data_IF_589743874525
#
_entry.id   IF_589743874525
#
_cell.length_a   1.000
_cell.length_b   1.000
_cell.length_c   1.000
_cell.angle_alpha   90.00
_cell.angle_beta   90.00
_cell.angle_gamma   90.00
#
_symmetry.space_group_name_H-M   'P 1'
#
loop_
_entity.id
_entity.type
_entity.pdbx_description
1 polymer ?
#
# COMPACT_ATOMS: atom_id res chain seq x y z
N UNK A 1 -25.83 32.89 -21.81
CA UNK A 1 -25.63 34.55 -21.28
C UNK A 1 -26.15 34.12 -19.69
N UNK A 2 -27.24 33.53 -19.39
CA UNK A 2 -28.16 33.28 -18.29
C UNK A 2 -27.22 32.63 -16.99
N UNK A 3 -26.64 31.60 -17.40
CA UNK A 3 -26.05 31.04 -16.37
C UNK A 3 -24.57 32.00 -15.62
N UNK A 4 -24.04 32.63 -16.42
CA UNK A 4 -23.28 33.80 -15.60
C UNK A 4 -23.78 35.32 -14.44
N UNK A 5 -25.14 34.94 -15.07
CA UNK A 5 -25.61 36.51 -14.32
C UNK A 5 -26.11 35.13 -13.15
N UNK A 6 -26.31 34.53 -13.01
CA UNK A 6 -26.57 33.45 -11.56
C UNK A 6 -25.67 33.32 -10.81
N UNK A 7 -24.25 32.90 -10.89
CA UNK A 7 -23.25 33.07 -10.28
C UNK A 7 -22.86 34.35 -9.34
N UNK A 8 -22.70 35.27 -10.36
CA UNK A 8 -22.51 36.70 -10.31
C UNK A 8 -23.27 36.93 -8.87
N UNK A 9 -24.74 36.30 -8.54
CA UNK A 9 -25.10 36.75 -7.21
C UNK A 9 -24.71 36.22 -5.99
N UNK A 10 -24.44 34.91 -6.06
CA UNK A 10 -23.80 34.05 -5.06
C UNK A 10 -22.40 34.45 -4.41
N UNK A 11 -21.88 35.14 -4.65
CA UNK A 11 -20.45 35.46 -4.74
C UNK A 11 -21.11 37.24 -3.38
N UNK A 12 -20.87 36.75 -2.14
CA UNK A 12 -21.15 38.26 -1.27
C UNK A 12 -20.03 39.19 -1.93
N UNK A 13 -20.61 40.37 -2.09
CA UNK A 13 -19.81 41.35 -2.47
C UNK A 13 -18.79 42.49 -1.01
N UNK A 14 -17.80 41.84 -0.91
CA UNK A 14 -17.07 42.42 0.48
C UNK A 14 -16.57 43.87 -0.06
N UNK A 15 -16.96 45.25 0.41
CA UNK A 15 -16.08 46.16 0.32
C UNK A 15 -14.82 46.07 1.05
N UNK A 16 -13.75 46.10 1.05
CA UNK A 16 -12.30 45.85 1.17
C UNK A 16 -12.11 47.08 2.19
N UNK A 17 -12.93 48.93 1.76
CA UNK A 17 -12.39 49.66 2.61
C UNK A 17 -13.15 49.71 4.25
N UNK A 18 -14.30 48.69 4.21
CA UNK A 18 -14.57 48.68 5.59
C UNK A 18 -14.15 47.43 6.63
N UNK A 19 -13.79 48.05 7.60
CA UNK A 19 -13.24 47.09 8.82
C UNK A 19 -14.17 46.16 8.84
N UNK A 20 -15.41 46.09 9.05
CA UNK A 20 -16.21 44.70 9.20
C UNK A 20 -15.99 43.98 8.01
N UNK A 21 -16.07 44.41 6.89
CA UNK A 21 -16.25 43.16 5.65
C UNK A 21 -14.61 42.68 5.33
N UNK A 22 -13.54 43.52 6.06
CA UNK A 22 -12.19 43.26 6.23
C UNK A 22 -12.57 41.53 7.50
N UNK A 23 -13.20 41.95 8.24
CA UNK A 23 -12.92 41.05 9.21
C UNK A 23 -14.16 39.71 8.46
N UNK A 24 -15.39 39.98 7.93
CA UNK A 24 -15.81 39.03 7.68
C UNK A 24 -15.21 38.03 6.47
N UNK A 25 -14.65 38.67 5.87
CA UNK A 25 -13.79 38.02 4.66
C UNK A 25 -12.88 37.25 5.33
N UNK A 26 -12.23 37.67 6.29
CA UNK A 26 -10.95 37.13 7.22
C UNK A 26 -11.45 35.62 8.01
N UNK A 27 -12.67 36.21 8.44
CA UNK A 27 -13.23 34.66 9.00
C UNK A 27 -13.85 33.91 7.82
N UNK A 28 -14.14 34.38 7.09
CA UNK A 28 -14.35 33.35 5.87
C UNK A 28 -13.79 32.64 5.10
N UNK A 29 -12.70 33.23 4.87
CA UNK A 29 -10.98 32.59 4.26
C UNK A 29 -10.83 31.45 5.51
N UNK A 30 -10.42 31.86 6.41
CA UNK A 30 -10.19 30.95 7.18
C UNK A 30 -11.14 30.09 7.77
N UNK A 31 -12.29 30.31 7.99
CA UNK A 31 -12.95 29.08 8.09
C UNK A 31 -13.01 28.69 6.70
N UNK A 32 -13.06 28.52 5.69
CA UNK A 32 -12.75 27.95 4.73
C UNK A 32 -11.52 26.85 4.50
N UNK A 33 -10.25 27.51 4.61
CA UNK A 33 -8.81 26.88 4.75
C UNK A 33 -8.74 25.96 6.22
N UNK A 34 -9.57 26.16 7.21
CA UNK A 34 -9.93 25.11 8.01
C UNK A 34 -10.41 23.95 7.74
N UNK A 35 -11.92 24.33 7.30
CA UNK A 35 -12.52 23.55 6.47
C UNK A 35 -11.63 22.64 5.51
N UNK A 36 -11.10 22.71 4.55
CA UNK A 36 -10.16 21.97 3.59
C UNK A 36 -9.74 21.56 4.12
N UNK A 37 -8.52 21.73 5.18
CA UNK A 37 -7.42 21.69 6.53
C UNK A 37 -8.39 20.06 6.77
N UNK A 38 -9.34 20.47 7.67
CA UNK A 38 -10.41 19.10 8.32
C UNK A 38 -10.26 18.35 7.20
N UNK A 39 -11.20 18.34 6.27
CA UNK A 39 -11.70 17.35 5.21
C UNK A 39 -10.64 16.51 4.76
N UNK A 40 -9.28 17.49 4.24
CA UNK A 40 -8.43 16.65 3.60
C UNK A 40 -7.80 15.95 4.43
N UNK A 41 -7.39 15.98 5.66
CA UNK A 41 -6.85 14.74 6.83
C UNK A 41 -7.98 13.67 6.42
N UNK A 42 -9.38 14.10 6.72
CA UNK A 42 -10.01 13.10 6.76
C UNK A 42 -10.62 11.74 5.68
N UNK A 43 -10.41 12.96 4.34
CA UNK A 43 -10.66 12.02 2.85
C UNK A 43 -8.85 11.21 2.95
N UNK A 44 -7.96 11.78 3.14
CA UNK A 44 -6.34 11.16 3.74
C UNK A 44 -6.64 9.83 4.47
N UNK A 45 -7.01 9.58 5.72
CA UNK A 45 -7.47 8.57 6.18
C UNK A 45 -8.53 7.64 5.42
N UNK A 46 -9.96 8.18 4.98
CA UNK A 46 -10.52 7.07 4.41
C UNK A 46 -9.51 6.65 3.13
N UNK A 47 -8.83 7.64 2.40
CA UNK A 47 -8.82 6.64 1.19
C UNK A 47 -7.37 6.12 1.61
N UNK A 48 -7.00 5.59 2.66
CA UNK A 48 -5.58 5.10 2.61
C UNK A 48 -6.22 3.58 3.68
N UNK A 49 -7.47 3.36 3.52
CA UNK A 49 -8.15 2.05 4.14
C UNK A 49 -7.88 1.03 3.05
N UNK A 50 -7.64 -0.42 3.38
CA UNK A 50 -7.98 -1.30 2.80
C UNK A 50 -9.14 -1.70 2.14
N UNK A 51 -10.21 -1.09 3.37
CA UNK A 51 -11.44 -1.09 1.87
C UNK A 51 -11.81 -0.26 1.12
N UNK A 52 -11.37 0.71 1.30
CA UNK A 52 -10.84 1.90 0.13
C UNK A 52 -9.92 1.48 -1.39
N UNK A 53 -8.61 0.57 -0.66
CA UNK A 53 -8.41 -0.09 -2.29
C UNK A 53 -9.25 -1.03 -2.63
N UNK A 54 -9.85 -2.18 -2.29
CA UNK A 54 -10.72 -2.82 -2.64
C UNK A 54 -11.99 -2.59 -3.19
N UNK A 55 -12.32 -1.28 -3.35
CA UNK A 55 -13.79 -0.82 -4.37
C UNK A 55 -12.89 -0.80 -5.55
N UNK A 56 -12.05 -0.85 -6.29
CA UNK A 56 -11.43 -1.57 -7.64
C UNK A 56 -11.60 -3.01 -7.51
N UNK A 57 -11.70 -3.21 -8.29
CA UNK A 57 -12.50 -4.68 -8.66
C UNK A 57 -11.02 -5.18 -8.87
N UNK A 58 -10.32 -4.81 -9.74
CA UNK A 58 -8.66 -5.17 -10.04
C UNK A 58 -8.12 -5.42 -9.11
N UNK A 59 -7.61 -5.27 -7.82
CA UNK A 59 -7.34 -5.08 -6.33
C UNK A 59 -8.24 -6.30 -5.37
N UNK A 60 -9.49 -6.75 -5.96
CA UNK A 60 -10.06 -7.49 -5.21
C UNK A 60 -9.07 -8.97 -4.75
N UNK A 61 -8.15 -9.43 -6.01
CA UNK A 61 -7.07 -10.56 -5.43
C UNK A 61 -6.37 -10.12 -4.16
N UNK A 62 -5.88 -8.49 -4.24
CA UNK A 62 -4.52 -8.11 -3.20
C UNK A 62 -5.28 -8.39 -1.54
N UNK A 63 -6.80 -7.47 -1.79
CA UNK A 63 -7.35 -7.31 -0.91
C UNK A 63 -7.72 -8.61 -0.26
N UNK A 64 -8.59 -10.04 -0.73
CA UNK A 64 -8.71 -11.29 -0.01
C UNK A 64 -7.58 -12.11 0.37
N UNK A 65 -6.71 -11.44 -0.15
CA UNK A 65 -5.23 -12.49 -0.32
C UNK A 65 -4.41 -11.81 1.43
N UNK A 66 -4.65 -10.56 1.44
CA UNK A 66 -4.22 -9.45 2.23
C UNK A 66 -4.83 -10.08 3.69
N UNK A 67 -6.13 -10.13 3.63
CA UNK A 67 -7.62 -10.58 4.59
C UNK A 67 -7.11 -11.51 5.35
N UNK A 68 -6.37 -13.01 4.48
CA UNK A 68 -6.29 -14.09 4.66
C UNK A 68 -4.77 -14.44 5.57
N UNK A 69 -4.05 -13.19 5.87
CA UNK A 69 -2.37 -13.39 5.72
C UNK A 69 -2.54 -12.88 8.05
N UNK A 70 -1.21 -12.97 8.37
CA UNK A 70 -1.51 -12.45 9.45
C UNK A 70 -0.99 -10.75 9.65
N UNK A 71 -1.01 -10.20 8.71
CA UNK A 71 -0.99 -8.81 8.41
C UNK A 71 -2.26 -8.12 8.08
N UNK A 72 -3.46 -8.58 7.87
CA UNK A 72 -5.09 -8.41 7.90
C UNK A 72 -5.27 -7.17 8.90
N UNK A 73 -4.98 -6.70 9.97
CA UNK A 73 -5.18 -5.26 10.74
C UNK A 73 -4.03 -4.51 10.44
N UNK A 74 -3.15 -4.42 9.60
CA UNK A 74 -1.74 -3.39 8.71
C UNK A 74 -2.60 -2.70 7.55
N UNK A 75 -3.03 -1.67 7.62
CA UNK A 75 -3.47 -1.05 6.55
C UNK A 75 -2.32 -1.15 5.48
N UNK A 76 -2.69 -0.98 4.31
CA UNK A 76 -2.12 -1.43 2.90
C UNK A 76 -1.09 -0.24 2.59
N UNK A 77 -1.32 1.19 3.34
CA UNK A 77 -0.24 1.66 2.86
C UNK A 77 0.67 2.15 4.02
N UNK A 78 0.84 1.58 4.87
CA UNK A 78 1.81 0.89 6.14
C UNK A 78 2.94 0.29 5.44
N UNK A 79 2.81 -0.65 4.15
CA UNK A 79 3.75 -1.20 3.32
C UNK A 79 3.88 -0.91 2.21
N UNK A 80 2.78 -0.25 1.43
CA UNK A 80 3.21 0.16 0.10
C UNK A 80 3.41 1.40 -0.03
N UNK A 81 3.68 2.74 0.90
CA UNK A 81 3.73 3.75 0.76
C UNK A 81 4.95 4.13 1.73
N UNK A 82 6.11 4.95 1.52
CA UNK A 82 7.05 5.37 2.69
C UNK A 82 6.14 6.17 3.29
N UNK A 83 7.13 6.11 4.27
CA UNK A 83 6.42 7.56 5.61
C UNK A 83 6.63 8.62 5.21
N UNK A 84 5.90 9.64 6.09
CA UNK A 84 5.88 10.49 5.98
C UNK A 84 5.32 11.22 4.87
N UNK A 85 4.56 12.47 5.12
CA UNK A 85 3.35 13.70 4.55
C UNK A 85 3.76 13.78 2.63
N UNK A 86 5.01 14.13 2.63
CA UNK A 86 5.34 14.21 1.14
C UNK A 86 5.50 12.49 0.29
N UNK A 87 5.75 11.67 1.39
CA UNK A 87 5.80 10.29 0.45
C UNK A 87 3.88 10.03 0.37
N UNK A 88 3.15 10.46 0.94
CA UNK A 88 1.80 10.22 0.96
C UNK A 88 0.97 10.82 0.13
N UNK A 89 1.68 12.43 -0.26
CA UNK A 89 0.59 13.20 -1.23
C UNK A 89 1.32 12.87 -2.41
N UNK A 90 3.05 12.51 -2.41
CA UNK A 90 3.21 11.79 -3.94
C UNK A 90 2.77 10.40 -4.16
N UNK A 91 2.63 9.41 -3.58
CA UNK A 91 1.89 9.01 -3.82
C UNK A 91 0.19 8.62 -4.47
N UNK A 92 -0.34 9.52 -3.62
CA UNK A 92 -1.90 10.12 -3.86
C UNK A 92 -2.04 10.82 -4.98
N UNK A 93 -1.31 11.53 -5.20
CA UNK A 93 -0.79 12.18 -7.04
C UNK A 93 -0.50 10.76 -7.95
N UNK A 94 0.76 9.84 -8.11
CA UNK A 94 0.41 8.99 -8.40
C UNK A 94 -0.57 8.25 -8.80
N UNK A 95 -1.67 7.78 -7.69
CA UNK A 95 -2.75 7.30 -7.82
C UNK A 95 -3.56 7.55 -8.71
N UNK A 96 -3.60 8.71 -9.42
CA UNK A 96 -4.53 9.45 -10.35
C UNK A 96 -4.13 8.96 -11.87
N UNK A 97 -2.56 8.34 -11.87
CA UNK A 97 -2.35 7.32 -12.86
C UNK A 97 -3.00 5.87 -12.93
N UNK A 98 -3.13 5.61 -11.82
CA UNK A 98 -4.32 4.43 -11.60
C UNK A 98 -5.46 4.22 -12.20
N UNK A 99 -6.22 5.65 -11.04
CA UNK A 99 -7.88 5.88 -11.77
C UNK A 99 -7.63 6.02 -13.22
N UNK A 100 -6.87 6.44 -13.99
CA UNK A 100 -6.60 6.48 -15.41
C UNK A 100 -7.01 5.42 -15.81
N UNK A 101 -5.83 4.41 -15.77
CA UNK A 101 -5.60 3.26 -15.89
C UNK A 101 -6.94 1.99 -15.87
N UNK A 102 -7.53 2.48 -14.74
CA UNK A 102 -8.80 1.86 -14.34
C UNK A 102 -9.87 1.84 -15.12
N UNK A 103 -10.23 3.43 -15.59
CA UNK A 103 -11.10 3.81 -15.96
C UNK A 103 -10.80 3.38 -17.66
N UNK A 104 -9.81 3.58 -18.18
CA UNK A 104 -9.57 3.31 -19.59
C UNK A 104 -9.26 2.01 -19.78
N UNK A 105 -9.45 0.55 -18.87
CA UNK A 105 -9.01 -0.79 -18.95
C UNK A 105 -7.86 -0.69 -19.07
N UNK A 106 -6.43 -0.31 -19.06
CA UNK A 106 -5.28 -0.41 -19.68
C UNK A 106 -4.15 -0.69 -18.19
N UNK A 107 -4.69 -1.30 -17.44
CA UNK A 107 -3.62 -1.27 -15.97
C UNK A 107 -3.18 -3.07 -16.35
N UNK A 108 -1.83 -2.95 -16.23
CA UNK A 108 -1.13 -4.63 -15.94
C UNK A 108 -1.74 -5.50 -15.31
N UNK A 109 -1.62 -6.55 -16.02
CA UNK A 109 -2.10 -7.75 -14.86
C UNK A 109 -1.15 -9.15 -15.12
N UNK A 110 -0.32 -9.57 -14.05
CA UNK A 110 -0.92 -9.74 -12.93
C UNK A 110 -0.53 -8.10 -12.21
N UNK A 111 -0.85 -7.95 -11.35
CA UNK A 111 -1.07 -6.42 -10.31
C UNK A 111 0.22 -6.21 -9.75
N UNK A 112 1.36 -5.89 -10.22
CA UNK A 112 2.77 -5.72 -9.48
C UNK A 112 3.22 -4.49 -8.57
N UNK A 113 4.01 -4.66 -7.81
CA UNK A 113 4.61 -3.06 -7.20
C UNK A 113 5.60 -3.06 -8.26
N UNK A 114 5.50 -1.81 -8.07
CA UNK A 114 6.78 -1.05 -9.49
C UNK A 114 7.87 -0.85 -8.84
N UNK A 115 8.05 -1.45 -7.35
CA UNK A 115 9.56 -1.05 -6.70
C UNK A 115 9.26 -2.30 -5.41
N UNK A 116 10.81 -3.14 -5.36
CA UNK A 116 10.41 -3.85 -4.02
C UNK A 116 10.48 -2.46 -2.91
N UNK A 117 9.89 -3.25 -1.79
CA UNK A 117 9.50 -3.02 -0.38
C UNK A 117 10.81 -2.42 0.59
N UNK A 118 11.23 -1.78 0.99
CA UNK A 118 12.47 -1.04 1.21
C UNK A 118 12.22 -1.73 2.70
N UNK A 119 13.46 -2.10 3.49
CA UNK A 119 13.50 -2.94 4.59
C UNK A 119 13.15 -2.33 6.08
N UNK A 120 13.08 -0.88 5.62
CA UNK A 120 12.84 -0.06 7.16
C UNK A 120 11.53 -0.35 7.17
N UNK A 121 10.59 -0.41 6.20
CA UNK A 121 9.00 -0.47 6.09
C UNK A 121 9.17 -1.50 6.99
N UNK A 122 9.47 -2.60 6.77
CA UNK A 122 9.28 -4.02 7.58
C UNK A 122 9.91 -3.45 9.25
N UNK A 123 11.02 -2.86 9.52
CA UNK A 123 11.51 -2.94 10.85
C UNK A 123 10.86 -1.26 11.43
N UNK A 124 10.01 -1.04 10.89
CA UNK A 124 8.80 -0.31 11.89
C UNK A 124 8.10 -0.90 12.72
N UNK A 125 7.61 -2.57 12.97
CA UNK A 125 7.31 -3.31 13.41
C UNK A 125 8.09 -4.48 13.87
N UNK A 126 8.76 -4.69 13.08
CA UNK A 126 9.68 -6.08 12.97
C UNK A 126 11.35 -5.89 13.79
N UNK A 127 11.91 -6.42 14.77
CA UNK A 127 12.89 -6.09 15.19
C UNK A 127 13.63 -7.04 13.95
N UNK A 128 15.41 -6.59 14.09
CA UNK A 128 16.35 -7.57 13.38
C UNK A 128 17.07 -8.77 14.33
N UNK A 129 16.35 -8.54 15.22
CA UNK A 129 17.26 -9.59 16.05
C UNK A 129 16.62 -10.95 16.57
N UNK A 130 15.37 -11.61 15.79
CA UNK A 130 14.83 -12.03 16.21
C UNK A 130 15.41 -13.57 15.53
N UNK A 131 15.80 -14.35 16.20
CA UNK A 131 16.19 -15.53 16.41
C UNK A 131 15.56 -16.96 15.85
N UNK A 132 14.14 -16.58 15.81
CA UNK A 132 13.30 -17.38 15.70
C UNK A 132 12.59 -16.79 14.64
N UNK A 133 11.83 -17.40 13.47
CA UNK A 133 11.29 -17.09 12.74
C UNK A 133 9.58 -17.98 13.58
N UNK A 134 8.95 -16.72 12.25
CA UNK A 134 7.20 -17.94 12.99
C UNK A 134 6.94 -18.71 11.67
N UNK A 135 7.70 -19.59 11.13
CA UNK A 135 7.79 -20.17 9.85
C UNK A 135 8.33 -22.07 10.61
N UNK A 136 8.15 -22.68 11.27
CA UNK A 136 8.33 -23.76 11.10
C UNK A 136 9.92 -23.72 12.13
N UNK A 137 10.46 -24.60 11.42
CA UNK A 137 11.88 -25.56 11.90
C UNK A 137 13.12 -25.09 12.11
N UNK A 138 13.57 -24.02 11.11
CA UNK A 138 14.29 -23.33 10.51
C UNK A 138 14.81 -21.93 11.75
N UNK A 139 16.39 -22.26 11.67
CA UNK A 139 16.73 -21.29 12.20
C UNK A 139 17.87 -20.38 11.34
N UNK A 140 17.20 -19.29 11.25
CA UNK A 140 18.00 -18.16 9.97
C UNK A 140 18.26 -16.85 11.17
N UNK A 141 19.85 -16.68 10.99
CA UNK A 141 20.43 -15.73 11.43
C UNK A 141 20.42 -14.38 10.53
N UNK A 142 18.70 -13.72 10.78
CA UNK A 142 18.68 -12.68 10.31
C UNK A 142 19.72 -11.56 10.48
N UNK A 143 20.48 -11.84 11.41
CA UNK A 143 21.53 -10.51 11.65
C UNK A 143 22.25 -10.52 10.34
N UNK A 144 23.53 -12.36 10.11
CA UNK A 144 23.96 -12.00 9.04
C UNK A 144 23.75 -11.49 7.88
N UNK A 145 22.03 -12.16 7.52
CA UNK A 145 21.58 -11.58 5.94
C UNK A 145 21.58 -10.33 5.84
N UNK A 146 21.37 -9.53 6.51
CA UNK A 146 21.03 -8.53 6.68
C UNK A 146 22.56 -7.09 6.36
N UNK A 147 23.78 -7.64 7.70
CA UNK A 147 24.65 -7.48 7.47
C UNK A 147 25.51 -7.68 5.42
N UNK A 148 24.74 -8.38 5.04
CA UNK A 148 24.98 -8.40 3.67
C UNK A 148 24.03 -8.30 2.79
N UNK A 149 23.32 -7.30 3.41
CA UNK A 149 21.83 -6.36 2.57
C UNK A 149 21.72 -7.37 1.66
N UNK A 150 20.27 -8.33 2.64
CA UNK A 150 19.29 -8.95 1.87
C UNK A 150 18.48 -8.95 2.17
N UNK A 151 17.58 -7.86 1.69
CA UNK A 151 15.81 -7.53 2.01
C UNK A 151 14.92 -8.18 2.30
N UNK A 152 14.37 -8.10 3.01
CA UNK A 152 13.52 -8.80 4.03
C UNK A 152 12.45 -9.35 3.14
N UNK A 153 12.38 -8.61 1.81
CA UNK A 153 11.31 -9.41 1.20
C UNK A 153 11.92 -10.38 0.22
N UNK A 154 13.29 -10.67 0.39
CA UNK A 154 13.67 -11.27 -0.92
C UNK A 154 12.89 -12.73 0.12
N UNK A 155 13.13 -13.39 1.58
CA UNK A 155 12.77 -14.64 1.53
C UNK A 155 11.18 -14.35 2.03
N UNK A 156 10.65 -12.85 2.48
CA UNK A 156 9.51 -12.63 2.47
C UNK A 156 8.56 -12.07 1.76
N UNK A 157 8.59 -11.94 0.31
CA UNK A 157 8.17 -11.87 -0.19
C UNK A 157 6.43 -12.24 -0.68
N UNK A 158 5.87 -13.27 0.30
CA UNK A 158 4.56 -13.92 0.11
C UNK A 158 4.30 -13.61 1.48
N UNK A 159 4.65 -12.53 2.48
CA UNK A 159 3.65 -12.09 3.54
C UNK A 159 2.29 -11.46 3.45
N UNK A 160 1.99 -10.81 2.52
CA UNK A 160 0.66 -10.01 2.30
C UNK A 160 -0.16 -11.00 1.29
N UNK A 161 0.32 -11.50 0.05
CA UNK A 161 -0.59 -11.51 -0.84
C UNK A 161 -0.22 -12.76 -1.02
N UNK A 162 0.45 -13.68 -0.34
CA UNK A 162 0.81 -15.41 -1.27
C UNK A 162 1.70 -15.25 -2.49
N UNK A 163 2.22 -14.19 -2.90
CA UNK A 163 2.98 -14.20 -4.14
C UNK A 163 2.27 -14.55 -5.82
N UNK A 164 0.43 -14.15 -5.65
CA UNK A 164 -0.24 -14.34 -6.48
C UNK A 164 0.39 -13.45 -7.79
N UNK A 165 1.05 -12.41 -7.82
CA UNK A 165 2.09 -12.11 -9.17
C UNK A 165 2.90 -12.42 -9.62
N UNK A 166 3.96 -13.09 -8.68
CA UNK A 166 4.70 -13.72 -9.33
C UNK A 166 4.65 -15.45 -9.85
N UNK A 167 3.04 -16.02 -9.13
CA UNK A 167 2.58 -16.88 -10.15
C UNK A 167 1.43 -16.81 -10.55
N UNK A 168 1.50 -15.83 -11.48
CA UNK A 168 0.80 -14.96 -12.51
C UNK A 168 -0.67 -15.47 -12.40
N UNK A 169 -1.28 -15.59 -11.20
CA UNK A 169 -2.81 -16.40 -11.08
C UNK A 169 -3.55 -15.38 -11.52
N UNK A 170 -3.59 -14.29 -11.41
CA UNK A 170 -4.53 -12.89 -11.92
C UNK A 170 -3.73 -12.16 -13.18
N UNK A 171 -2.89 -13.02 -14.43
CA UNK A 171 -2.78 -12.75 -15.43
C UNK A 171 -3.63 -13.07 -15.76
N UNK A 172 -4.82 -13.75 -15.87
CA UNK A 172 -6.27 -14.00 -16.85
C UNK A 172 -7.07 -14.15 -15.79
N UNK A 173 -8.27 -14.46 -16.73
CA UNK A 173 -9.71 -14.67 -15.36
C UNK A 173 -10.52 -13.76 -15.58
N UNK A 174 -11.17 -13.60 -14.19
CA UNK A 174 -12.18 -12.22 -13.59
C UNK A 174 -12.00 -12.25 -12.10
N UNK A 175 -11.68 -11.10 -11.51
CA UNK A 175 -11.45 -10.80 -10.20
C UNK A 175 -12.59 -10.59 -9.59
N UNK A 176 -14.18 -10.68 -9.79
CA UNK A 176 -15.36 -10.98 -9.44
C UNK A 176 -15.14 -12.52 -8.64
N UNK A 177 -14.14 -13.29 -9.22
CA UNK A 177 -14.63 -14.81 -8.60
C UNK A 177 -13.58 -15.14 -7.54
N UNK A 178 -12.62 -14.16 -7.03
CA UNK A 178 -11.85 -13.80 -5.85
C UNK A 178 -12.41 -13.55 -4.72
N UNK A 179 -13.38 -14.50 -3.88
CA UNK A 179 -14.00 -15.11 -2.81
C UNK A 179 -12.42 -14.86 -1.56
N UNK A 180 -12.96 -14.50 -0.80
CA UNK A 180 -12.53 -14.90 0.89
C UNK A 180 -11.83 -15.99 0.77
N UNK A 181 -12.56 -17.39 0.57
CA UNK A 181 -12.19 -18.83 0.36
C UNK A 181 -11.16 -18.75 -0.89
N UNK A 182 -10.98 -18.50 -1.78
CA UNK A 182 -10.07 -18.08 -2.73
C UNK A 182 -9.08 -17.11 -2.14
N UNK A 183 -9.14 -16.47 -1.70
CA UNK A 183 -7.86 -15.82 -1.36
C UNK A 183 -7.21 -16.43 0.05
N UNK A 184 -7.77 -17.25 0.87
CA UNK A 184 -6.84 -18.04 1.48
C UNK A 184 -6.42 -19.13 1.26
N UNK A 185 -6.94 -20.04 0.33
CA UNK A 185 -6.12 -20.92 -0.74
C UNK A 185 -5.14 -20.33 -1.34
N UNK A 186 -5.60 -18.89 -1.80
CA UNK A 186 -4.12 -18.35 -2.55
C UNK A 186 -3.30 -17.61 -1.65
N UNK A 187 -3.22 -17.46 -0.10
CA UNK A 187 -2.61 -16.77 0.64
C UNK A 187 -1.97 -18.39 1.80
N UNK A 188 -2.06 -19.68 1.03
CA UNK A 188 -2.08 -20.96 2.46
C UNK A 188 -0.51 -20.52 2.81
N UNK A 189 -0.04 -21.30 3.77
CA UNK A 189 1.58 -21.25 3.94
C UNK A 189 2.51 -21.56 3.39
N UNK A 190 2.10 -22.29 2.52
CA UNK A 190 2.50 -22.87 1.68
C UNK A 190 3.37 -21.65 0.39
N UNK A 191 2.80 -20.25 0.21
CA UNK A 191 2.93 -18.95 -0.88
C UNK A 191 3.43 -17.90 0.18
N UNK A 192 2.88 -18.36 1.31
CA UNK A 192 3.32 -17.27 2.47
C UNK A 192 4.96 -17.29 3.19
N UNK A 193 4.96 -18.91 3.26
CA UNK A 193 6.29 -19.24 4.05
C UNK A 193 7.24 -18.94 2.57
N UNK A 194 8.53 -18.63 3.28
CA UNK A 194 10.11 -18.80 2.29
C UNK A 194 9.95 -20.53 1.79
N UNK A 195 10.32 -20.45 0.83
CA UNK A 195 10.86 -21.54 0.12
C UNK A 195 11.88 -22.09 0.08
N UNK A 196 12.59 -23.39 0.63
CA UNK A 196 13.74 -23.72 0.98
C UNK A 196 14.52 -23.55 -0.64
N UNK A 197 14.09 -23.62 -1.67
CA UNK A 197 14.48 -23.19 -3.09
C UNK A 197 15.04 -21.77 -2.56
N UNK A 198 14.30 -20.97 -2.28
CA UNK A 198 15.15 -19.82 -2.29
C UNK A 198 16.19 -19.87 -2.02
N UNK A 199 16.51 -20.41 -0.39
CA UNK A 199 17.71 -19.95 0.36
C UNK A 199 18.95 -20.58 -0.28
N UNK A 200 18.57 -21.92 -1.00
CA UNK A 200 19.92 -22.39 -1.12
C UNK A 200 19.88 -21.72 -2.55
N UNK A 201 19.24 -21.35 -3.68
CA UNK A 201 19.49 -20.84 -4.72
C UNK A 201 20.19 -19.20 -4.43
N UNK A 202 19.80 -18.45 -3.56
CA UNK A 202 20.80 -17.51 -2.98
C UNK A 202 22.07 -17.93 -2.95
N UNK A 203 22.03 -18.85 -1.78
CA UNK A 203 23.25 -19.32 -1.31
C UNK A 203 23.90 -19.45 -2.47
N UNK A 204 24.01 -20.41 -3.25
CA UNK A 204 24.74 -20.76 -4.33
C UNK A 204 25.16 -19.64 -5.53
N UNK A 205 24.50 -19.11 -5.36
CA UNK A 205 24.69 -17.58 -6.51
C UNK A 205 25.73 -16.57 -5.48
N UNK A 206 25.61 -16.55 -4.57
CA UNK A 206 26.58 -15.60 -3.59
C UNK A 206 27.74 -16.02 -2.94
N UNK A 207 28.06 -17.73 -3.08
CA UNK A 207 28.98 -18.80 -2.96
C UNK A 207 28.92 -19.15 -1.32
N UNK A 208 28.00 -18.94 -0.66
CA UNK A 208 28.07 -19.23 0.99
C UNK A 208 27.50 -20.38 1.05
N UNK A 209 27.89 -21.02 2.68
CA UNK A 209 27.48 -22.12 2.92
C UNK A 209 26.12 -22.75 2.58
N UNK A 210 25.70 -23.70 2.32
CA UNK A 210 24.98 -24.38 2.33
C UNK A 210 24.43 -25.55 3.20
N UNK A 211 25.51 -25.44 4.09
CA UNK A 211 25.37 -26.21 5.11
C UNK A 211 24.24 -26.20 6.21
N UNK A 212 23.12 -26.80 6.30
CA UNK A 212 22.59 -26.46 7.29
C UNK A 212 22.78 -27.01 8.65
N UNK A 213 23.78 -26.40 9.23
CA UNK A 213 24.57 -26.55 10.70
C UNK A 213 23.52 -25.99 11.73
N UNK A 214 22.43 -26.60 12.46
CA UNK A 214 21.71 -26.29 13.33
C UNK A 214 22.67 -25.57 14.10
#
# INVERSE_FOLDING_TARGET
>A
MKVFKFLSRLIPKFDLSKTEDKLKLFILVNGLVLFIGVFSVAALKLTSTPQFCAICHEMRPEYVTWAATSHNKVACVKCHIEPGIVNLIKHKMGAMKQLYQHVTKTYHRPIEMPHEIEDYICEQCHSQNRVVNASGDLIIPHEKHKIQEVPCVRCHSGVAHGKIAEREVTAEGDFSEWTLALGKKEAAPKYTRPAMKTCMTCHKERQVTTDCAA
#
